data_IF_931297508297
#
_entry.id   IF_931297508297
#
_cell.length_a   1.000
_cell.length_b   1.000
_cell.length_c   1.000
_cell.angle_alpha   90.00
_cell.angle_beta   90.00
_cell.angle_gamma   90.00
#
_symmetry.space_group_name_H-M   'P 1'
#
loop_
_entity.id
_entity.type
_entity.pdbx_description
1 polymer ?
#
# COMPACT_ATOMS: atom_id res chain seq x y z
N UNK A 1 -26.90 -14.27 0.42
CA UNK A 1 -25.54 -14.12 1.26
C UNK A 1 -24.72 -15.47 1.06
N UNK A 2 -25.05 -16.71 1.24
CA UNK A 2 -24.56 -17.72 0.85
C UNK A 2 -23.40 -17.93 -0.40
N UNK A 3 -23.29 -17.50 -0.99
CA UNK A 3 -22.74 -17.48 -2.43
C UNK A 3 -21.38 -16.48 -1.91
N UNK A 4 -21.58 -15.51 -1.27
CA UNK A 4 -20.37 -14.75 -0.54
C UNK A 4 -19.09 -16.02 0.06
N UNK A 5 -19.91 -16.49 0.54
CA UNK A 5 -18.77 -17.69 1.48
C UNK A 5 -18.08 -18.63 0.62
N UNK A 6 -18.50 -18.60 -0.64
CA UNK A 6 -17.87 -19.51 -1.58
C UNK A 6 -16.47 -18.73 -1.99
N UNK A 7 -16.43 -17.93 -1.99
CA UNK A 7 -14.89 -17.48 -1.89
C UNK A 7 -14.05 -17.52 -0.42
N UNK A 8 -13.84 -17.08 0.21
CA UNK A 8 -12.98 -18.03 1.95
C UNK A 8 -13.11 -19.25 1.27
N UNK A 9 -14.37 -20.52 1.02
CA UNK A 9 -14.07 -21.61 1.25
C UNK A 9 -13.49 -22.20 0.23
N UNK A 10 -13.58 -21.88 -1.39
CA UNK A 10 -12.50 -22.30 -2.29
C UNK A 10 -11.18 -21.73 -2.18
N UNK A 11 -10.82 -20.58 -1.04
CA UNK A 11 -9.26 -20.50 -0.45
C UNK A 11 -8.73 -21.34 0.49
N UNK A 12 -9.39 -21.91 1.38
CA UNK A 12 -9.43 -23.03 2.38
C UNK A 12 -9.13 -24.43 2.10
N UNK A 13 -10.43 -24.63 1.09
CA UNK A 13 -10.25 -26.08 0.82
C UNK A 13 -10.03 -25.88 -1.06
N UNK A 14 -8.97 -27.31 -1.02
CA UNK A 14 -8.17 -27.51 -2.57
C UNK A 14 -9.15 -28.16 -3.07
N UNK A 15 -10.00 -28.86 -2.83
CA UNK A 15 -11.00 -29.64 -4.32
C UNK A 15 -11.80 -28.88 -4.56
N UNK A 16 -11.91 -27.44 -4.25
CA UNK A 16 -12.62 -26.42 -4.91
C UNK A 16 -12.04 -25.68 -6.10
N UNK A 17 -10.37 -26.40 -6.56
CA UNK A 17 -9.97 -25.87 -7.33
C UNK A 17 -10.86 -26.01 -8.89
N UNK A 18 -11.18 -26.79 -8.74
CA UNK A 18 -11.74 -27.41 -10.25
C UNK A 18 -13.37 -26.43 -10.18
N UNK A 19 -13.43 -25.70 -9.69
CA UNK A 19 -14.46 -24.40 -10.22
C UNK A 19 -13.98 -23.04 -9.79
N UNK A 20 -13.19 -23.55 -10.64
CA UNK A 20 -12.28 -21.69 -11.38
C UNK A 20 -11.23 -20.94 -10.23
N UNK A 21 -10.85 -19.87 -10.77
CA UNK A 21 -9.73 -19.41 -10.57
C UNK A 21 -9.99 -18.76 -9.06
N UNK A 22 -8.77 -18.64 -8.34
CA UNK A 22 -9.02 -17.27 -7.19
C UNK A 22 -9.29 -16.32 -7.29
N UNK A 23 -8.82 -15.71 -8.55
CA UNK A 23 -9.27 -14.57 -9.49
C UNK A 23 -10.69 -13.95 -9.75
N UNK A 24 -10.67 -15.25 -9.95
CA UNK A 24 -12.44 -15.44 -10.72
C UNK A 24 -13.30 -15.42 -9.13
N UNK A 25 -13.40 -16.12 -8.32
CA UNK A 25 -14.13 -16.00 -7.27
C UNK A 25 -14.21 -14.74 -6.41
N UNK A 26 -13.08 -13.79 -6.14
CA UNK A 26 -12.59 -13.19 -5.47
C UNK A 26 -13.58 -11.78 -6.22
N UNK A 27 -13.29 -11.95 -7.70
CA UNK A 27 -14.35 -10.79 -8.09
C UNK A 27 -15.56 -11.05 -8.34
N UNK A 28 -16.40 -11.96 -8.31
CA UNK A 28 -17.54 -12.47 -8.16
C UNK A 28 -18.13 -12.35 -6.48
N UNK A 29 -17.25 -12.62 -5.39
CA UNK A 29 -17.44 -11.55 -4.17
C UNK A 29 -17.56 -10.64 -4.17
N UNK A 30 -16.70 -9.70 -4.82
CA UNK A 30 -16.93 -8.31 -4.46
C UNK A 30 -18.25 -7.97 -5.46
N UNK A 31 -18.48 -8.34 -6.46
CA UNK A 31 -19.56 -7.98 -7.63
C UNK A 31 -21.33 -8.51 -6.30
N UNK A 32 -21.17 -10.02 -6.13
CA UNK A 32 -22.42 -10.02 -5.40
C UNK A 32 -22.72 -9.51 -3.73
N UNK A 33 -21.09 -8.88 -3.08
CA UNK A 33 -21.15 -7.73 -2.46
C UNK A 33 -21.93 -6.18 -2.27
N UNK A 34 -21.81 -6.07 -3.64
CA UNK A 34 -22.61 -4.47 -4.00
C UNK A 34 -23.69 -4.78 -4.02
N UNK A 35 -23.89 -5.72 -4.80
CA UNK A 35 -25.48 -5.96 -5.49
C UNK A 35 -26.42 -6.90 -4.50
N UNK A 36 -25.52 -7.37 -3.70
CA UNK A 36 -26.54 -8.12 -2.13
C UNK A 36 -27.24 -6.85 -1.38
N UNK A 37 -27.32 -5.87 -0.95
CA UNK A 37 -27.60 -4.41 -0.58
C UNK A 37 -28.57 -4.12 -1.68
N UNK A 38 -28.11 -3.94 -3.03
CA UNK A 38 -29.25 -3.73 -3.76
C UNK A 38 -30.42 -4.27 -3.94
N UNK A 39 -30.47 -5.65 -3.79
CA UNK A 39 -31.44 -6.60 -4.19
C UNK A 39 -32.11 -6.40 -2.56
N UNK A 40 -31.39 -6.70 -1.81
CA UNK A 40 -32.44 -6.27 -0.06
C UNK A 40 -33.09 -5.19 0.07
N UNK A 41 -32.47 -4.11 -0.23
CA UNK A 41 -33.51 -2.36 -0.61
C UNK A 41 -34.97 -2.68 -1.60
N UNK A 42 -34.20 -3.62 -2.83
CA UNK A 42 -34.90 -3.92 -3.59
C UNK A 42 -36.29 -4.80 -3.28
N UNK A 43 -35.97 -5.67 -2.44
CA UNK A 43 -37.04 -7.08 -2.00
C UNK A 43 -37.53 -6.11 -0.61
N UNK A 44 -37.20 -5.43 0.01
CA UNK A 44 -38.04 -4.46 0.61
C UNK A 44 -38.67 -3.49 -0.06
N UNK A 45 -39.05 -3.18 -1.14
CA UNK A 45 -39.52 -2.02 -1.81
C UNK A 45 -39.02 -0.54 -1.64
N UNK A 46 -38.65 -0.48 -0.77
CA UNK A 46 -37.55 0.90 -0.40
C UNK A 46 -38.55 1.04 0.82
N UNK A 47 -38.79 0.24 1.56
CA UNK A 47 -39.38 0.34 2.85
C UNK A 47 -38.16 -0.02 3.65
N UNK A 48 -38.63 0.25 5.05
CA UNK A 48 -38.12 0.01 6.08
C UNK A 48 -38.82 -0.56 6.91
N UNK A 49 -38.30 -1.89 7.44
CA UNK A 49 -39.43 -2.90 7.79
C UNK A 49 -39.58 -2.96 9.59
N UNK A 50 -39.45 -4.13 9.85
CA UNK A 50 -39.15 -4.66 11.82
C UNK A 50 -37.81 -4.08 11.71
N UNK A 51 -37.47 -3.39 13.21
CA UNK A 51 -35.91 -3.47 13.54
C UNK A 51 -34.95 -4.74 13.28
N UNK A 52 -35.23 -5.88 13.40
CA UNK A 52 -34.88 -6.74 12.79
C UNK A 52 -34.32 -6.91 11.31
N UNK A 53 -35.22 -6.08 10.41
CA UNK A 53 -34.75 -6.26 8.93
C UNK A 53 -34.29 -4.98 8.67
N UNK A 54 -33.93 -4.15 9.45
CA UNK A 54 -33.27 -2.66 9.48
C UNK A 54 -31.99 -3.13 10.01
N UNK A 55 -31.79 -3.97 11.36
CA UNK A 55 -30.52 -4.50 11.62
C UNK A 55 -29.54 -5.48 10.89
N UNK A 56 -30.18 -6.10 10.17
CA UNK A 56 -29.65 -7.04 8.88
C UNK A 56 -29.12 -6.16 7.60
N UNK A 57 -30.35 -5.41 7.01
CA UNK A 57 -29.62 -4.04 6.42
C UNK A 57 -28.28 -3.54 6.87
N UNK A 58 -28.45 -2.68 7.91
CA UNK A 58 -27.55 -1.90 8.29
C UNK A 58 -26.42 -2.35 8.35
N UNK A 59 -26.18 -4.22 9.03
CA UNK A 59 -25.04 -5.37 8.88
C UNK A 59 -24.61 -5.24 7.49
N UNK A 60 -25.29 -5.30 6.69
CA UNK A 60 -25.10 -5.69 5.18
C UNK A 60 -24.15 -4.42 4.38
N UNK A 61 -24.85 -2.98 4.73
CA UNK A 61 -24.44 -2.27 4.28
C UNK A 61 -22.90 -1.80 5.02
N UNK A 62 -23.03 -2.38 6.13
CA UNK A 62 -21.27 -1.89 7.22
C UNK A 62 -20.45 -2.53 6.31
N UNK A 63 -20.47 -4.08 6.50
CA UNK A 63 -20.01 -4.82 5.44
C UNK A 63 -19.48 -4.56 4.15
N UNK A 64 -20.33 -4.27 3.14
CA UNK A 64 -20.35 -3.91 2.13
C UNK A 64 -19.73 -2.79 1.79
N UNK A 65 -20.05 -1.81 2.48
CA UNK A 65 -18.73 -0.33 2.87
C UNK A 65 -17.71 -0.50 2.98
N UNK A 66 -17.04 -1.21 4.17
CA UNK A 66 -15.95 -1.76 4.86
C UNK A 66 -15.40 -3.01 3.66
N UNK A 67 -15.95 -3.39 2.81
CA UNK A 67 -15.47 -4.38 1.41
C UNK A 67 -15.17 -3.45 0.18
N UNK A 68 -15.67 -2.22 0.14
CA UNK A 68 -15.07 -1.51 -0.76
C UNK A 68 -13.69 -1.01 -0.23
N UNK A 69 -14.04 -0.57 0.90
CA UNK A 69 -12.54 0.00 1.45
C UNK A 69 -11.53 -1.01 1.52
N UNK A 70 -11.51 -2.60 1.62
CA UNK A 70 -10.30 -2.83 1.50
C UNK A 70 -10.08 -3.21 -0.02
N UNK A 71 -10.52 -2.99 -1.19
CA UNK A 71 -10.93 -3.24 -2.30
C UNK A 71 -9.99 -2.15 -2.69
N UNK A 72 -9.97 -0.79 -2.31
CA UNK A 72 -9.00 0.46 -2.22
C UNK A 72 -7.82 -0.16 -1.67
N UNK A 73 -7.82 -0.48 -0.79
CA UNK A 73 -6.28 -0.86 0.56
C UNK A 73 -5.74 -1.96 -0.65
N UNK A 74 -6.48 -2.77 -1.30
CA UNK A 74 -5.52 -4.32 -2.12
C UNK A 74 -5.49 -3.35 -3.04
N UNK A 75 -6.09 -2.31 -4.07
CA UNK A 75 -5.16 -2.07 -5.07
C UNK A 75 -3.59 -1.18 -4.94
N UNK A 76 -4.05 -0.35 -3.88
CA UNK A 76 -2.56 0.05 -3.74
C UNK A 76 -1.51 -0.71 -3.09
N UNK A 77 -1.74 -1.74 -2.96
CA UNK A 77 -0.62 -2.80 -2.24
C UNK A 77 -0.44 -3.70 -3.72
N UNK A 78 -1.09 -4.05 -4.53
CA UNK A 78 -0.87 -4.86 -5.23
C UNK A 78 -0.26 -4.08 -6.59
N UNK A 79 -0.25 -3.06 -7.03
CA UNK A 79 -0.11 -1.56 -7.59
C UNK A 79 1.45 -1.54 -7.03
N UNK A 80 2.27 -1.76 -6.07
CA UNK A 80 3.40 -1.46 -5.33
C UNK A 80 4.47 -3.15 -5.49
N UNK A 81 3.95 -3.91 -5.54
CA UNK A 81 4.37 -5.57 -4.90
C UNK A 81 5.44 -6.13 -6.47
N UNK A 82 5.10 -6.33 -7.70
CA UNK A 82 5.58 -7.06 -8.65
C UNK A 82 6.64 -6.22 -9.35
N UNK A 83 6.77 -5.39 -9.45
CA UNK A 83 7.88 -4.30 -10.49
C UNK A 83 9.16 -4.17 -9.42
N UNK A 84 8.80 -3.98 -8.21
CA UNK A 84 9.17 -2.66 -7.40
C UNK A 84 10.53 -3.52 -6.54
N UNK A 85 10.35 -4.68 -6.48
CA UNK A 85 11.62 -5.56 -5.46
C UNK A 85 12.86 -5.94 -6.39
N UNK A 86 12.85 -6.12 -7.91
CA UNK A 86 13.64 -5.87 -8.92
C UNK A 86 14.23 -4.55 -9.04
N UNK A 87 13.36 -3.88 -9.02
CA UNK A 87 13.72 -1.71 -9.10
C UNK A 87 14.34 -1.51 -8.09
N UNK A 88 14.31 -2.00 -6.55
CA UNK A 88 15.55 -1.55 -5.74
C UNK A 88 16.67 -2.40 -5.83
N UNK A 89 16.72 -3.46 -6.10
CA UNK A 89 17.73 -4.11 -6.79
C UNK A 89 18.66 -3.90 -7.40
N UNK A 90 18.13 -3.46 -8.88
CA UNK A 90 18.63 -2.69 -9.86
C UNK A 90 19.28 -1.42 -9.82
N UNK A 91 18.52 -0.51 -8.47
CA UNK A 91 18.89 0.48 -8.22
C UNK A 91 20.41 0.23 -7.21
N UNK A 92 20.46 -0.79 -6.58
CA UNK A 92 21.66 -0.96 -5.82
C UNK A 92 22.67 -1.14 -6.47
N UNK A 93 22.65 -2.18 -7.39
CA UNK A 93 23.73 -2.37 -8.59
C UNK A 93 23.89 -1.16 -9.01
N UNK A 94 23.45 -0.02 -9.54
CA UNK A 94 23.59 1.36 -9.81
C UNK A 94 24.15 2.06 -9.04
N UNK A 95 24.29 2.13 -7.77
CA UNK A 95 24.79 2.78 -7.01
C UNK A 95 26.25 1.97 -7.05
N UNK A 96 26.46 0.86 -6.85
CA UNK A 96 27.59 0.43 -7.61
C UNK A 96 28.14 0.88 -8.48
N UNK A 97 27.62 1.12 -9.96
CA UNK A 97 27.62 1.99 -10.78
C UNK A 97 28.06 3.59 -11.01
N UNK A 98 27.38 4.22 -10.03
CA UNK A 98 27.75 5.17 -9.52
C UNK A 98 29.45 5.41 -9.05
N UNK A 99 29.45 4.75 -8.50
CA UNK A 99 30.97 4.72 -7.84
C UNK A 99 32.37 4.58 -9.01
N UNK A 100 31.77 4.27 -10.21
CA UNK A 100 32.63 4.65 -11.26
C UNK A 100 32.43 5.67 -12.11
N UNK A 101 31.32 6.67 -12.04
CA UNK A 101 30.66 7.74 -12.54
C UNK A 101 31.53 9.04 -11.82
N UNK A 102 31.71 9.02 -10.45
CA UNK A 102 31.99 10.15 -9.82
C UNK A 102 33.17 10.37 -9.55
N UNK A 103 34.00 9.22 -9.51
CA UNK A 103 35.71 9.33 -8.96
C UNK A 103 35.51 9.84 -7.72
N UNK A 104 35.03 9.73 -6.90
CA UNK A 104 35.02 10.38 -5.52
C UNK A 104 35.12 9.13 -4.60
N UNK A 105 35.87 9.69 -3.73
CA UNK A 105 35.89 8.60 -2.95
C UNK A 105 35.22 7.31 -2.60
N UNK A 106 34.97 5.90 -2.27
CA UNK A 106 33.96 5.17 -2.11
C UNK A 106 33.06 5.46 -0.96
N UNK A 107 33.80 6.16 -0.08
CA UNK A 107 33.15 7.03 1.22
C UNK A 107 32.23 7.94 1.15
N UNK A 108 31.94 8.83 -0.23
CA UNK A 108 30.60 9.33 -0.83
C UNK A 108 29.72 8.44 -0.89
N UNK A 109 29.91 7.11 -2.07
CA UNK A 109 28.53 6.04 -1.93
C UNK A 109 28.61 5.75 -0.66
N UNK A 110 29.24 4.73 0.04
CA UNK A 110 28.83 4.64 1.39
C UNK A 110 27.98 5.21 2.48
N UNK A 111 28.42 7.09 2.39
CA UNK A 111 27.41 7.69 3.22
C UNK A 111 25.75 7.69 2.32
N UNK A 112 25.72 7.87 1.51
CA UNK A 112 24.54 7.96 0.38
C UNK A 112 23.79 6.85 0.99
N UNK A 113 24.76 5.95 0.87
CA UNK A 113 23.74 4.04 0.76
C UNK A 113 23.68 4.40 2.13
N UNK A 114 24.21 4.52 2.84
CA UNK A 114 23.95 4.35 4.52
C UNK A 114 22.66 5.51 5.03
N UNK A 115 22.87 6.77 4.74
CA UNK A 115 21.52 7.58 4.66
C UNK A 115 20.39 6.89 4.19
N UNK A 116 20.85 6.47 2.73
CA UNK A 116 19.18 5.86 2.13
C UNK A 116 18.59 4.47 2.61
N UNK A 117 19.83 3.60 3.55
CA UNK A 117 19.60 2.22 4.29
C UNK A 117 18.41 2.82 5.32
N UNK A 118 19.07 4.06 6.56
CA UNK A 118 18.72 4.26 7.64
C UNK A 118 17.11 5.41 7.23
N UNK A 119 16.68 5.80 5.72
CA UNK A 119 15.59 6.33 5.81
C UNK A 119 14.10 4.99 5.37
N UNK A 120 14.83 3.82 4.49
CA UNK A 120 14.57 3.14 4.55
C UNK A 120 13.32 2.11 5.85
N UNK A 121 14.75 2.10 6.71
CA UNK A 121 14.57 1.01 7.75
C UNK A 121 13.45 2.25 8.58
N UNK A 122 13.71 3.46 8.72
CA UNK A 122 12.81 4.39 9.69
C UNK A 122 11.44 4.35 9.03
N UNK A 123 11.37 4.31 7.47
CA UNK A 123 10.15 4.26 7.28
C UNK A 123 9.25 2.59 7.36
N UNK A 124 10.07 2.29 7.67
CA UNK A 124 9.59 0.52 7.82
C UNK A 124 9.61 0.28 9.40
N UNK A 125 9.91 1.27 10.15
CA UNK A 125 9.82 1.18 11.79
C UNK A 125 8.97 2.33 11.77
N UNK A 126 7.27 2.52 10.71
CA UNK A 126 6.23 3.15 10.92
C UNK A 126 5.85 3.03 12.36
N UNK A 127 5.51 4.03 13.00
CA UNK A 127 4.98 4.18 14.96
C UNK A 127 3.89 3.16 14.78
N UNK A 128 4.04 2.65 16.16
CA UNK A 128 2.32 1.13 16.46
C UNK A 128 1.03 1.97 16.54
N UNK A 129 0.72 3.05 16.24
CA UNK A 129 -0.84 3.45 16.04
C UNK A 129 -1.12 3.82 14.54
N UNK A 130 -2.71 3.47 14.62
CA UNK A 130 -3.02 3.65 12.85
C UNK A 130 -3.50 4.87 12.36
N UNK A 131 -3.64 6.11 13.70
CA UNK A 131 -3.77 7.28 13.47
C UNK A 131 -2.53 8.24 13.37
N UNK A 132 -1.77 7.44 13.99
CA UNK A 132 -0.40 7.96 13.78
C UNK A 132 0.39 7.59 12.85
N UNK A 133 -0.26 6.90 12.40
CA UNK A 133 0.37 6.53 10.50
C UNK A 133 0.07 7.57 9.39
N UNK A 134 -1.54 7.91 9.79
CA UNK A 134 -2.18 8.32 8.74
C UNK A 134 -1.15 9.82 8.95
N UNK A 135 -1.25 10.19 10.18
CA UNK A 135 -0.70 11.41 10.24
C UNK A 135 0.75 11.23 9.90
N UNK A 136 1.27 10.39 9.56
CA UNK A 136 2.85 10.84 9.45
C UNK A 136 3.00 10.95 7.89
N UNK A 137 2.01 10.24 6.88
CA UNK A 137 1.96 10.21 5.53
C UNK A 137 2.67 11.60 4.91
N UNK A 138 2.24 13.01 5.42
CA UNK A 138 2.54 13.98 4.79
C UNK A 138 3.86 14.29 5.32
N UNK A 139 3.93 14.17 6.65
CA UNK A 139 5.63 13.96 7.26
C UNK A 139 6.61 13.46 6.42
N UNK A 140 6.11 11.83 6.29
CA UNK A 140 7.34 11.21 4.87
C UNK A 140 7.32 11.87 3.96
N UNK A 141 6.40 12.57 3.34
CA UNK A 141 7.13 13.27 1.77
C UNK A 141 7.45 14.87 2.58
N UNK A 142 7.26 15.32 3.45
CA UNK A 142 8.20 16.25 3.68
C UNK A 142 9.74 15.94 4.14
N UNK A 143 9.73 14.63 4.64
CA UNK A 143 10.99 14.65 5.16
C UNK A 143 11.78 13.73 4.08
N UNK A 144 11.18 13.25 3.18
CA UNK A 144 11.58 12.65 1.76
C UNK A 144 12.05 13.80 1.28
N UNK A 145 11.33 15.10 0.91
CA UNK A 145 11.97 16.37 0.35
C UNK A 145 13.49 16.97 0.66
N UNK A 146 13.37 17.31 2.55
CA UNK A 146 14.18 17.89 3.17
C UNK A 146 15.32 16.56 2.92
N UNK A 147 15.60 15.28 2.77
CA UNK A 147 16.44 14.42 2.52
C UNK A 147 17.44 14.53 1.45
N UNK A 148 16.17 14.68 0.36
CA UNK A 148 16.81 14.84 -0.98
C UNK A 148 17.28 16.49 -1.05
N UNK A 149 16.99 17.46 -0.39
CA UNK A 149 17.69 18.85 -0.39
C UNK A 149 19.11 18.52 -0.16
N UNK A 150 19.41 18.10 1.16
CA UNK A 150 20.04 17.67 1.98
C UNK A 150 21.38 17.17 1.10
N UNK A 151 20.87 15.76 0.24
CA UNK A 151 21.80 14.99 -0.56
C UNK A 151 22.15 15.82 -1.42
N UNK A 152 21.67 16.34 -1.93
CA UNK A 152 22.23 17.20 -3.63
C UNK A 152 22.90 18.42 -2.73
N UNK A 153 22.67 18.93 -1.58
CA UNK A 153 23.40 20.01 -1.21
C UNK A 153 25.08 19.08 -0.76
N UNK A 154 25.06 18.32 -0.30
CA UNK A 154 26.32 17.59 0.48
C UNK A 154 26.76 17.10 -1.36
N UNK A 155 26.38 16.51 -2.06
CA UNK A 155 26.93 16.20 -3.38
C UNK A 155 27.89 17.41 -4.44
N UNK A 156 27.02 18.80 -3.82
CA UNK A 156 27.13 19.98 -4.69
C UNK A 156 28.57 20.47 -3.78
N UNK A 157 28.65 20.06 -2.48
CA UNK A 157 29.92 20.68 -1.52
C UNK A 157 30.97 19.63 -2.27
N UNK A 158 30.91 18.27 -2.33
CA UNK A 158 31.70 17.26 -2.29
C UNK A 158 32.66 17.81 -4.43
N UNK A 159 31.39 17.71 -5.02
CA UNK A 159 31.70 17.95 -6.66
C UNK A 159 32.72 19.27 -6.68
N UNK A 160 31.99 19.82 -6.10
CA UNK A 160 33.09 21.52 -6.34
C UNK A 160 34.17 21.48 -5.98
N UNK A 161 34.47 21.08 -4.28
CA UNK A 161 35.88 20.53 -3.83
C UNK A 161 36.78 19.74 -4.70
N UNK A 162 36.46 18.77 -5.49
CA UNK A 162 36.85 18.01 -6.12
C UNK A 162 37.12 18.27 -7.62
N UNK A 163 36.14 19.08 -8.00
CA UNK A 163 36.31 20.26 -9.43
C UNK A 163 37.47 21.21 -8.92
N UNK A 164 37.47 21.43 -8.03
CA UNK A 164 38.60 22.34 -8.13
C UNK A 164 40.02 21.47 -7.83
N UNK A 165 39.84 20.75 -7.13
CA UNK A 165 41.16 19.27 -6.68
C UNK A 165 41.34 19.63 -8.53
N UNK A 166 41.08 18.61 -9.50
CA UNK A 166 41.16 17.96 -10.50
C UNK A 166 41.09 18.83 -11.67
N UNK A 167 40.40 20.29 -11.28
CA UNK A 167 40.46 21.40 -12.36
C UNK A 167 39.16 21.09 -13.32
N UNK A 168 38.32 20.51 -13.03
CA UNK A 168 37.13 20.31 -13.99
C UNK A 168 36.72 22.00 -14.52
N UNK A 169 36.12 21.94 -15.50
CA UNK A 169 35.56 22.95 -16.15
C UNK A 169 33.77 22.91 -15.31
N UNK A 170 33.03 24.44 -15.79
CA UNK A 170 32.32 24.52 -15.09
C UNK A 170 30.83 23.75 -15.30
N UNK A 171 31.53 23.46 -16.53
CA UNK A 171 30.35 22.61 -17.46
C UNK A 171 30.28 20.85 -16.78
N UNK A 172 31.42 20.22 -16.97
CA UNK A 172 31.38 19.12 -16.71
C UNK A 172 31.03 19.08 -14.55
N UNK A 173 31.31 20.42 -14.05
CA UNK A 173 30.57 20.38 -12.90
C UNK A 173 29.31 20.09 -12.69
N UNK A 174 28.67 20.96 -13.50
CA UNK A 174 27.54 20.78 -13.84
C UNK A 174 26.93 19.81 -14.15
N UNK A 175 27.35 19.07 -15.05
CA UNK A 175 26.50 17.62 -15.87
C UNK A 175 26.67 16.46 -14.47
N UNK A 176 27.83 16.45 -13.88
CA UNK A 176 28.01 15.58 -13.15
C UNK A 176 27.12 15.36 -11.85
N UNK A 177 26.62 17.03 -11.36
CA UNK A 177 25.68 17.09 -10.22
C UNK A 177 24.35 17.09 -10.67
N UNK A 178 23.99 17.48 -12.29
CA UNK A 178 22.66 16.63 -12.69
C UNK A 178 22.77 15.31 -12.32
N UNK A 179 23.60 14.38 -12.75
CA UNK A 179 23.45 13.13 -12.67
C UNK A 179 23.32 12.34 -11.35
N UNK A 180 24.04 13.14 -10.22
CA UNK A 180 24.01 13.14 -9.01
C UNK A 180 22.49 13.11 -8.64
N UNK A 181 22.07 14.15 -8.74
CA UNK A 181 20.34 14.76 -8.81
C UNK A 181 19.85 14.00 -9.24
N UNK A 182 19.78 13.76 -10.34
CA UNK A 182 18.87 12.24 -10.92
C UNK A 182 18.37 11.67 -9.94
N UNK A 183 19.64 10.70 -10.25
CA UNK A 183 19.61 9.33 -9.43
C UNK A 183 19.39 9.50 -7.73
N UNK A 184 19.42 11.12 -7.03
CA UNK A 184 18.66 11.12 -5.58
C UNK A 184 17.69 11.31 -5.42
N UNK A 185 17.32 11.98 -6.94
CA UNK A 185 15.54 12.09 -7.20
C UNK A 185 14.57 10.81 -6.79
N UNK A 186 15.49 9.89 -8.20
CA UNK A 186 14.84 8.56 -8.00
C UNK A 186 14.92 7.90 -7.28
N UNK A 187 15.76 7.74 -6.00
CA UNK A 187 16.09 6.54 -5.40
C UNK A 187 15.16 7.24 -4.13
N UNK A 188 15.41 8.27 -3.79
CA UNK A 188 14.06 9.07 -2.51
C UNK A 188 12.76 8.37 -2.94
N UNK A 189 12.58 9.16 -4.31
CA UNK A 189 11.09 8.61 -4.81
C UNK A 189 10.41 6.83 -4.47
N UNK A 190 11.48 6.04 -4.73
CA UNK A 190 11.53 5.15 -4.76
C UNK A 190 11.04 4.34 -3.17
N UNK A 191 12.39 4.88 -2.17
CA UNK A 191 12.20 4.54 -0.80
C UNK A 191 11.17 5.67 -0.08
N UNK A 192 10.38 6.39 -0.53
CA UNK A 192 8.89 6.73 -0.29
C UNK A 192 8.17 6.03 -0.61
N UNK A 193 8.04 5.68 -1.32
CA UNK A 193 6.64 4.58 -2.16
C UNK A 193 7.03 3.45 -1.22
N UNK A 194 8.32 2.58 -0.82
CA UNK A 194 8.24 1.46 -0.30
C UNK A 194 7.28 2.00 1.23
N UNK A 195 7.89 3.30 1.62
CA UNK A 195 7.54 3.27 2.84
C UNK A 195 5.86 3.11 2.95
N UNK A 196 5.11 4.43 1.77
CA UNK A 196 4.07 4.01 1.77
C UNK A 196 3.46 2.48 1.62
N UNK A 197 3.63 2.42 0.67
CA UNK A 197 3.43 0.84 0.32
C UNK A 197 3.31 -0.21 1.87
N UNK A 198 4.48 -0.03 2.95
CA UNK A 198 4.88 -0.67 4.08
C UNK A 198 3.24 -0.10 4.86
N UNK A 199 2.68 1.29 4.63
CA UNK A 199 1.50 1.83 5.17
C UNK A 199 -0.07 1.02 4.79
N UNK A 200 0.29 0.92 3.61
CA UNK A 200 -1.01 0.35 3.11
C UNK A 200 -1.05 -0.87 3.58
N UNK A 201 -0.20 -1.86 3.98
CA UNK A 201 0.11 -3.69 4.29
C UNK A 201 -0.78 -3.34 5.44
N UNK A 202 0.24 -2.07 6.31
CA UNK A 202 -0.38 -2.32 7.53
C UNK A 202 -1.74 -2.34 7.86
N UNK A 203 -2.41 -1.32 6.95
CA UNK A 203 -3.73 -1.08 6.71
C UNK A 203 -4.74 -1.44 6.29
N UNK A 204 -4.21 -2.62 5.40
CA UNK A 204 -4.77 -3.59 5.11
C UNK A 204 -4.87 -4.93 5.96
N UNK A 205 -3.73 -5.34 6.59
CA UNK A 205 -3.99 -6.09 8.33
C UNK A 205 -5.01 -5.77 8.63
N UNK A 206 -4.76 -4.51 9.40
CA UNK A 206 -5.90 -4.14 10.34
C UNK A 206 -7.34 -4.53 9.78
N UNK A 207 -7.84 -3.98 8.38
CA UNK A 207 -9.47 -3.86 7.89
C UNK A 207 -9.35 -5.73 7.67
N UNK A 208 -8.64 -6.51 7.59
CA UNK A 208 -8.83 -7.76 7.27
C UNK A 208 -9.24 -8.09 8.68
N UNK A 209 -8.51 -7.68 9.89
CA UNK A 209 -8.84 -7.85 11.60
C UNK A 209 -10.09 -7.34 11.69
N UNK A 210 -10.96 -6.11 11.02
CA UNK A 210 -12.05 -5.57 10.82
C UNK A 210 -12.94 -6.16 10.41
N UNK A 211 -12.99 -6.37 9.10
CA UNK A 211 -14.06 -7.11 7.97
C UNK A 211 -14.53 -8.65 8.72
N UNK A 212 -13.35 -9.40 9.03
CA UNK A 212 -14.28 -10.49 9.15
C UNK A 212 -14.71 -10.87 10.30
N UNK A 213 -14.94 -10.05 11.34
CA UNK A 213 -15.63 -9.82 12.60
C UNK A 213 -17.06 -9.42 12.03
N UNK A 214 -17.35 -8.57 11.21
CA UNK A 214 -17.96 -7.78 10.90
C UNK A 214 -19.05 -8.99 9.91
N UNK A 215 -18.16 -9.39 9.07
CA UNK A 215 -18.71 -10.41 8.13
C UNK A 215 -19.54 -11.40 9.13
N UNK A 216 -19.24 -12.24 10.48
CA UNK A 216 -19.54 -13.15 11.27
C UNK A 216 -21.12 -12.68 12.12
N UNK A 217 -20.76 -11.10 12.19
CA UNK A 217 -21.99 -10.04 12.71
C UNK A 217 -23.46 -10.64 11.47
N UNK A 218 -23.28 -10.43 10.08
CA UNK A 218 -23.64 -10.22 9.13
C UNK A 218 -24.51 -11.71 8.77
N UNK A 219 -23.78 -12.83 8.71
CA UNK A 219 -24.12 -13.89 8.79
C UNK A 219 -25.20 -14.34 10.07
N UNK A 220 -24.81 -14.15 11.42
CA UNK A 220 -25.57 -14.20 12.23
C UNK A 220 -27.40 -13.59 12.37
N UNK A 221 -26.89 -12.12 11.70
CA UNK A 221 -27.82 -11.15 12.26
C UNK A 221 -29.02 -11.84 10.35
N UNK A 222 -28.27 -12.56 9.89
CA UNK A 222 -28.87 -13.21 8.62
C UNK A 222 -29.85 -14.23 8.68
N UNK A 223 -29.33 -14.87 9.60
CA UNK A 223 -30.14 -16.00 10.06
C UNK A 223 -31.31 -15.75 11.26
N UNK A 224 -31.13 -14.64 12.06
CA UNK A 224 -31.79 -14.01 12.93
C UNK A 224 -32.90 -13.25 11.71
N UNK A 225 -32.86 -12.47 10.88
CA UNK A 225 -33.85 -11.77 10.10
C UNK A 225 -34.74 -13.09 9.08
N UNK A 226 -33.85 -14.55 9.06
CA UNK A 226 -34.89 -15.37 7.98
C UNK A 226 -35.49 -15.93 9.20
N UNK A 227 -35.21 -16.49 10.61
CA UNK A 227 -35.77 -17.07 11.41
C UNK A 227 -37.13 -16.33 11.56
N UNK A 228 -36.96 -14.80 12.56
CA UNK A 228 -38.31 -14.22 12.73
C UNK A 228 -39.17 -13.88 11.55
N UNK A 229 -38.63 -13.96 10.58
CA UNK A 229 -39.47 -13.48 9.23
C UNK A 229 -40.63 -14.91 8.74
N UNK A 230 -40.26 -16.17 9.65
CA UNK A 230 -40.81 -17.34 9.24
C UNK A 230 -41.40 -17.67 10.67
N UNK A 231 -40.95 -17.39 11.23
CA UNK A 231 -41.82 -18.36 12.82
C UNK A 231 -42.49 -16.98 13.79
N UNK A 232 -42.33 -15.60 13.07
CA UNK A 232 -42.92 -14.44 14.25
C UNK A 232 -43.89 -13.99 12.55
#
# INVERSE_FOLDING_TARGET
MVLLLLYPLRKRMPFLRVLGSVAFWFRAHMILGVLGPLLIVLHSNFRLGSINSNMALAAMLIVAASGVAGRYLYSKIHLGLYGRKAEIQEILADADALTGIIGADRVVSDRIIAQLNGFAERGAAAPNGVITGLLSLPVIGWRAGAVRARLIADARQAITAEGKRLGWSRRVRRQRLAVVADLVTLHVAVVRKAAALAFYERLFRLWHVFHLPLFFLLVVAAIIHIFAAHFF
#
